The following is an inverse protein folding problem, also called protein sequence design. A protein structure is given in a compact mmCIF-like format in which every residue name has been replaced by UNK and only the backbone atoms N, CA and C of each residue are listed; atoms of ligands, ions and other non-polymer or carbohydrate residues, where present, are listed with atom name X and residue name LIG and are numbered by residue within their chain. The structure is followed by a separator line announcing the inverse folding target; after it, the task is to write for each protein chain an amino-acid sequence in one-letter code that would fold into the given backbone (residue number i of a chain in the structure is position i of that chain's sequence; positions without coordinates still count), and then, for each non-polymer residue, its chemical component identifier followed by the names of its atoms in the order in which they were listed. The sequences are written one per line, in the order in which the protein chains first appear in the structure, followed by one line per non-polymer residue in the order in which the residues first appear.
data_IF_093815431678
#
_entry.id   IF_093815431678
#
_cell.length_a   1.000
_cell.length_b   1.000
_cell.length_c   1.000
_cell.angle_alpha   90.00
_cell.angle_beta   90.00
_cell.angle_gamma   90.00
#
_symmetry.space_group_name_H-M   'P 1'
#
loop_
_entity.id
_entity.type
_entity.pdbx_description
1 polymer ?
#
# COMPACT_ATOMS: atom_id res chain seq x y z
N UNK A 1 -34.40 0.29 -7.49
CA UNK A 1 -34.67 -0.07 -6.28
C UNK A 1 -33.03 -1.18 -5.33
N UNK A 2 -32.87 -0.26 -4.87
CA UNK A 2 -31.02 -0.47 -4.25
C UNK A 2 -31.34 -1.25 -3.34
N UNK A 3 -31.09 -2.48 -2.95
CA UNK A 3 -30.99 -3.17 -1.56
C UNK A 3 -29.28 -2.39 -0.94
N UNK A 4 -29.54 -1.83 -0.07
CA UNK A 4 -28.77 -1.17 0.74
C UNK A 4 -28.13 -2.67 1.65
N UNK A 5 -27.44 -2.83 1.56
CA UNK A 5 -26.49 -4.07 2.67
C UNK A 5 -26.55 -3.55 3.93
N UNK A 6 -26.73 -3.87 5.17
CA UNK A 6 -26.58 -3.24 6.64
C UNK A 6 -25.57 -3.22 7.06
N UNK A 7 -24.97 -2.11 6.95
CA UNK A 7 -23.43 -1.97 8.38
C UNK A 7 -23.78 -3.16 9.52
N UNK A 8 -22.66 -4.04 9.49
CA UNK A 8 -23.08 -5.13 10.63
C UNK A 8 -22.40 -4.28 11.64
N UNK A 9 -21.49 -3.08 12.04
CA UNK A 9 -20.85 -2.55 13.15
C UNK A 9 -21.50 -2.19 14.21
N UNK A 10 -23.16 -2.22 14.85
CA UNK A 10 -23.55 -1.98 15.37
C UNK A 10 -24.79 -2.57 16.26
N UNK A 11 -24.43 -4.33 16.44
CA UNK A 11 -25.10 -5.23 16.97
C UNK A 11 -24.44 -5.99 18.10
N UNK A 12 -23.74 -5.65 18.86
CA UNK A 12 -23.24 -6.71 19.97
C UNK A 12 -24.19 -7.77 20.31
N UNK A 13 -24.10 -8.65 19.99
CA UNK A 13 -25.25 -9.77 20.46
C UNK A 13 -24.74 -10.50 22.39
N UNK A 14 -25.74 -10.72 22.89
CA UNK A 14 -25.39 -11.07 23.90
C UNK A 14 -23.89 -12.07 24.60
N UNK A 15 -23.47 -12.02 25.68
CA UNK A 15 -22.32 -12.73 26.05
C UNK A 15 -22.50 -13.80 26.41
N UNK A 16 -23.79 -14.57 26.54
CA UNK A 16 -24.02 -16.05 27.11
C UNK A 16 -23.61 -16.99 25.63
N UNK A 17 -23.62 -16.59 25.09
CA UNK A 17 -23.05 -17.83 23.88
C UNK A 17 -21.46 -17.63 23.52
N UNK A 18 -21.37 -17.27 24.42
CA UNK A 18 -19.50 -17.97 24.54
C UNK A 18 -19.23 -18.52 25.10
N UNK A 19 -18.20 -19.95 24.70
CA UNK A 19 -17.48 -20.68 25.70
C UNK A 19 -17.76 -21.89 26.03
N UNK A 20 -18.71 -22.59 25.80
CA UNK A 20 -18.93 -24.35 26.36
C UNK A 20 -18.16 -25.45 25.79
N UNK A 21 -18.05 -25.61 24.36
CA UNK A 21 -17.34 -26.66 23.56
C UNK A 21 -15.99 -26.67 23.23
N UNK A 22 -14.83 -25.81 23.31
CA UNK A 22 -13.78 -25.65 23.04
C UNK A 22 -12.64 -25.34 24.10
N UNK A 23 -12.01 -26.67 24.20
CA UNK A 23 -10.88 -26.18 25.40
C UNK A 23 -10.26 -25.16 24.90
N UNK A 24 -9.61 -23.63 25.16
CA UNK A 24 -9.07 -22.94 25.17
C UNK A 24 -6.96 -23.50 25.07
N UNK A 25 -6.89 -24.16 24.28
CA UNK A 25 -5.17 -24.78 24.03
C UNK A 25 -4.28 -23.63 24.61
N UNK A 26 -4.40 -23.35 25.66
CA UNK A 26 -3.42 -22.46 26.63
C UNK A 26 -2.12 -23.38 26.19
N UNK A 27 -1.34 -22.91 25.02
CA UNK A 27 -0.11 -23.55 25.09
C UNK A 27 0.86 -22.62 25.94
N UNK A 28 1.41 -23.06 26.85
CA UNK A 28 2.84 -22.64 27.29
C UNK A 28 3.91 -22.36 26.21
N UNK A 29 4.12 -21.18 25.91
CA UNK A 29 5.58 -21.07 25.43
C UNK A 29 6.67 -21.79 25.71
N UNK A 30 6.75 -22.79 25.78
CA UNK A 30 7.50 -23.70 26.86
C UNK A 30 8.03 -24.69 25.50
N UNK A 31 9.40 -24.70 25.38
CA UNK A 31 10.33 -25.65 24.56
C UNK A 31 9.83 -26.99 23.73
N UNK A 32 9.83 -26.45 22.69
CA UNK A 32 9.61 -28.06 21.34
C UNK A 32 10.46 -28.73 21.74
N UNK A 33 10.11 -29.89 22.11
CA UNK A 33 11.26 -31.10 22.59
C UNK A 33 10.80 -31.96 21.31
N UNK A 34 11.94 -31.41 20.28
CA UNK A 34 12.16 -32.89 18.68
C UNK A 34 12.98 -33.33 19.08
N UNK A 35 13.13 -34.53 19.24
CA UNK A 35 14.03 -35.31 19.19
C UNK A 35 14.34 -35.83 18.10
N UNK A 36 15.25 -35.59 17.52
CA UNK A 36 16.16 -36.27 16.11
C UNK A 36 17.62 -35.82 16.08
N UNK A 37 18.61 -36.45 16.16
CA UNK A 37 19.68 -35.88 15.59
C UNK A 37 19.72 -35.32 14.72
N UNK A 38 20.59 -34.65 14.53
CA UNK A 38 21.78 -34.15 13.60
C UNK A 38 22.65 -33.35 14.05
N UNK A 39 23.74 -33.62 14.18
CA UNK A 39 25.26 -32.34 14.69
C UNK A 39 25.55 -31.10 13.79
N UNK A 40 24.70 -30.06 14.06
CA UNK A 40 26.12 -28.57 13.72
C UNK A 40 25.26 -27.72 13.64
N UNK A 41 24.50 -27.00 14.82
CA UNK A 41 23.82 -25.35 15.15
C UNK A 41 23.31 -25.49 16.61
N UNK A 42 23.46 -25.12 17.69
CA UNK A 42 22.95 -25.52 18.52
C UNK A 42 21.23 -24.33 18.48
N UNK A 43 20.46 -25.00 19.79
CA UNK A 43 19.58 -23.92 19.70
C UNK A 43 19.75 -22.69 19.87
N UNK A 44 21.12 -22.00 20.36
CA UNK A 44 21.57 -21.09 20.54
C UNK A 44 22.34 -20.32 19.72
N UNK A 45 22.69 -20.75 18.81
CA UNK A 45 22.93 -20.37 18.00
C UNK A 45 21.73 -20.22 16.57
N UNK A 46 20.72 -20.43 16.21
CA UNK A 46 19.46 -20.29 16.12
C UNK A 46 18.87 -18.91 16.68
N UNK A 47 18.80 -18.97 17.72
CA UNK A 47 18.46 -17.88 18.94
C UNK A 47 19.08 -16.41 18.25
N UNK A 48 20.32 -16.94 18.51
CA UNK A 48 21.21 -15.95 18.30
C UNK A 48 21.03 -15.44 16.97
N UNK A 49 20.80 -16.33 16.16
CA UNK A 49 20.79 -15.33 14.61
C UNK A 49 19.38 -14.77 14.52
N UNK A 50 18.25 -15.58 14.96
CA UNK A 50 16.90 -14.68 14.72
C UNK A 50 17.13 -13.44 15.52
N UNK A 51 17.83 -13.31 16.63
CA UNK A 51 17.98 -12.08 17.52
C UNK A 51 18.81 -11.23 16.74
N UNK A 52 19.76 -11.26 16.24
CA UNK A 52 20.56 -10.89 14.81
C UNK A 52 19.78 -10.23 14.09
N UNK A 53 19.19 -11.32 13.12
CA UNK A 53 18.40 -11.11 12.33
C UNK A 53 17.01 -10.06 12.44
N UNK A 54 16.53 -10.03 13.89
CA UNK A 54 15.76 -9.10 14.08
C UNK A 54 16.27 -7.76 14.71
N UNK A 55 17.61 -8.00 14.75
CA UNK A 55 18.15 -6.22 15.02
C UNK A 55 18.49 -5.98 13.82
N UNK A 56 18.89 -6.07 13.05
CA UNK A 56 19.77 -5.86 11.78
C UNK A 56 18.75 -6.00 10.43
N UNK A 57 17.41 -6.51 11.24
CA UNK A 57 16.25 -6.57 9.67
C UNK A 57 16.51 -7.34 8.59
N UNK A 58 17.72 -8.67 8.56
CA UNK A 58 18.26 -9.25 7.39
C UNK A 58 18.52 -10.21 7.85
N UNK A 59 17.81 -11.29 6.38
CA UNK A 59 17.98 -12.34 6.94
C UNK A 59 19.67 -13.37 6.41
N UNK A 60 20.21 -14.25 8.03
CA UNK A 60 21.45 -14.55 7.49
C UNK A 60 21.93 -16.07 6.41
N UNK A 61 22.78 -15.80 5.52
CA UNK A 61 22.88 -16.76 4.19
C UNK A 61 24.44 -16.68 4.81
N UNK A 62 24.66 -18.55 4.91
CA UNK A 62 25.84 -19.09 5.28
C UNK A 62 26.48 -18.37 3.90
N UNK A 63 27.85 -17.93 4.08
CA UNK A 63 28.82 -16.95 3.35
C UNK A 63 28.66 -16.02 2.54
N UNK A 64 27.71 -14.88 2.90
CA UNK A 64 27.70 -13.57 2.79
C UNK A 64 28.14 -12.70 3.77
N UNK A 65 29.62 -12.88 4.00
CA UNK A 65 29.75 -11.71 4.79
C UNK A 65 29.97 -10.29 4.58
N UNK A 66 29.61 -9.94 3.21
CA UNK A 66 29.46 -8.50 2.81
C UNK A 66 27.97 -7.91 2.93
N UNK A 67 27.46 -8.76 3.31
CA UNK A 67 26.29 -8.28 3.21
C UNK A 67 25.39 -8.26 4.85
N UNK A 68 26.09 -8.78 5.42
CA UNK A 68 26.10 -9.13 7.19
C UNK A 68 26.56 -7.66 7.51
N UNK A 69 28.13 -7.41 7.15
CA UNK A 69 28.63 -5.69 7.08
C UNK A 69 27.97 -5.07 6.54
N UNK A 70 27.32 -4.99 5.78
CA UNK A 70 26.47 -3.84 4.52
C UNK A 70 25.21 -3.40 5.63
N UNK A 71 24.42 -4.83 6.06
CA UNK A 71 23.39 -4.61 7.69
C UNK A 71 23.73 -3.88 8.66
N UNK A 72 25.39 -4.29 8.83
CA UNK A 72 24.96 -3.79 10.23
C UNK A 72 26.08 -2.30 10.43
N UNK A 73 26.66 -1.92 9.23
CA UNK A 73 26.94 -0.51 8.71
C UNK A 73 25.64 0.21 8.76
N UNK A 74 24.48 -0.66 7.84
CA UNK A 74 23.32 0.37 7.84
C UNK A 74 22.26 0.33 9.17
N UNK A 75 22.59 -0.41 10.27
CA UNK A 75 21.56 -0.09 11.05
C UNK A 75 22.26 0.78 12.70
N UNK A 76 23.40 0.58 12.37
CA UNK A 76 24.07 1.73 13.44
C UNK A 76 24.88 2.46 13.11
N UNK A 77 24.42 3.69 13.69
CA UNK A 77 25.07 5.13 13.52
C UNK A 77 26.05 5.30 14.51
N UNK A 78 27.34 5.37 14.02
CA UNK A 78 28.56 5.51 15.03
C UNK A 78 28.67 7.29 15.11
N UNK A 79 28.91 7.55 16.45
CA UNK A 79 28.95 8.51 16.48
C UNK A 79 30.06 8.59 17.59
N UNK A 80 31.02 10.00 17.24
CA UNK A 80 32.61 9.77 18.63
C UNK A 80 31.97 11.25 19.35
N UNK A 81 32.08 10.99 20.46
CA UNK A 81 31.87 12.02 21.15
C UNK A 81 32.64 11.93 22.69
N UNK A 82 32.81 13.00 22.97
CA UNK A 82 33.94 12.86 24.62
C UNK A 82 35.07 11.66 24.02
N UNK A 83 35.62 11.40 23.00
CA UNK A 83 36.83 10.33 23.36
C UNK A 83 35.91 8.66 23.16
N UNK A 84 34.59 8.48 23.24
CA UNK A 84 34.00 7.43 22.92
C UNK A 84 33.35 7.20 21.65
N UNK A 85 33.63 5.96 21.28
CA UNK A 85 32.29 5.93 19.79
C UNK A 85 31.00 5.45 20.71
N UNK A 86 30.05 6.40 20.19
CA UNK A 86 28.86 5.87 20.59
C UNK A 86 28.03 5.04 19.68
N UNK A 87 27.59 4.11 19.74
CA UNK A 87 26.89 3.16 18.74
C UNK A 87 25.38 3.89 19.06
N UNK A 88 24.59 4.41 17.93
CA UNK A 88 23.19 4.81 18.21
C UNK A 88 22.19 3.70 17.25
N UNK A 89 21.81 2.77 17.75
CA UNK A 89 20.58 1.85 17.16
C UNK A 89 20.07 2.93 16.77
N UNK A 90 19.38 2.57 15.11
CA UNK A 90 18.12 2.65 14.26
C UNK A 90 17.75 1.69 13.72
N UNK A 91 16.24 1.38 14.33
CA UNK A 91 15.93 -0.21 13.95
C UNK A 91 15.38 0.25 12.44
N UNK A 92 15.99 -0.48 11.54
CA UNK A 92 15.41 -1.02 10.65
C UNK A 92 14.61 -1.61 10.56
N UNK A 93 13.35 -1.09 10.72
CA UNK A 93 11.83 -1.35 10.44
C UNK A 93 11.53 -1.67 8.93
N UNK A 94 11.78 -3.42 9.07
CA UNK A 94 11.62 -4.23 7.78
C UNK A 94 11.98 -3.55 6.74
N UNK A 95 13.00 -3.01 6.46
CA UNK A 95 13.35 -2.91 4.89
C UNK A 95 13.32 -3.92 4.23
N UNK A 96 12.02 -3.57 3.84
CA UNK A 96 11.25 -4.01 1.94
C UNK A 96 12.00 -3.11 1.77
N UNK A 97 12.56 -3.38 0.52
CA UNK A 97 13.38 -2.57 -0.35
C UNK A 97 12.67 -1.49 -0.99
N UNK A 98 13.52 0.16 -0.54
CA UNK A 98 13.38 0.72 -1.28
C UNK A 98 13.30 0.60 -2.65
N UNK A 99 13.40 -0.85 -3.35
CA UNK A 99 13.09 -1.02 -4.81
C UNK A 99 11.64 -1.54 -4.99
N UNK A 100 10.90 -1.61 -4.39
CA UNK A 100 9.25 -1.20 -5.25
C UNK A 100 8.21 -0.31 -4.61
N UNK A 101 9.20 0.81 -3.88
CA UNK A 101 8.26 2.12 -3.78
C UNK A 101 9.06 3.10 -3.12
N UNK A 102 9.81 3.45 -3.85
CA UNK A 102 10.59 4.84 -3.68
C UNK A 102 9.23 6.21 -3.91
N UNK A 103 9.49 7.15 -3.26
CA UNK A 103 8.47 8.24 -3.58
C UNK A 103 8.57 8.60 -4.52
N UNK A 104 7.33 7.92 -5.70
CA UNK A 104 7.36 7.93 -7.20
C UNK A 104 6.09 8.80 -7.74
N UNK A 105 6.07 9.39 -9.07
CA UNK A 105 5.31 9.64 -9.90
C UNK A 105 4.67 10.87 -9.33
N UNK A 106 3.38 11.37 -9.12
CA UNK A 106 2.40 12.13 -8.75
C UNK A 106 3.42 12.96 -7.14
N UNK A 107 3.78 11.71 -6.19
CA UNK A 107 4.23 11.72 -5.05
C UNK A 107 5.25 12.93 -4.61
N UNK A 108 6.22 11.94 -5.87
CA UNK A 108 7.77 12.47 -6.32
C UNK A 108 7.54 14.27 -6.18
N UNK A 109 6.64 14.55 -7.12
CA UNK A 109 5.96 16.04 -7.79
C UNK A 109 6.28 16.75 -6.40
N UNK A 110 5.11 16.07 -5.40
CA UNK A 110 4.52 16.87 -4.36
C UNK A 110 5.43 17.52 -3.33
N UNK A 111 6.70 15.79 -3.09
CA UNK A 111 7.43 15.86 -1.88
C UNK A 111 8.62 17.31 -2.54
N UNK A 112 9.09 16.99 -3.90
CA UNK A 112 10.12 17.88 -4.33
C UNK A 112 9.84 19.34 -4.40
N UNK A 113 8.37 19.61 -4.54
CA UNK A 113 7.60 20.86 -4.36
C UNK A 113 7.46 21.19 -3.06
N UNK A 114 7.44 20.54 -2.08
CA UNK A 114 7.52 20.54 -0.53
C UNK A 114 8.39 20.76 -0.16
N UNK A 115 9.86 20.23 -0.61
CA UNK A 115 11.04 20.70 -0.29
C UNK A 115 11.32 22.30 -0.30
N UNK A 116 11.27 22.33 -1.99
CA UNK A 116 11.36 23.67 -2.39
C UNK A 116 10.49 24.86 -1.59
N UNK A 117 9.20 24.45 -1.17
CA UNK A 117 8.30 25.47 -0.73
C UNK A 117 8.94 25.83 0.63
N UNK A 118 8.79 25.12 1.52
CA UNK A 118 8.99 25.00 2.99
C UNK A 118 10.53 25.23 2.85
N UNK A 119 12.11 25.09 2.18
CA UNK A 119 12.70 25.81 1.88
C UNK A 119 13.04 27.62 2.04
N UNK A 120 12.67 27.60 1.13
CA UNK A 120 12.07 29.19 0.66
C UNK A 120 11.10 29.85 1.87
N UNK A 121 10.24 29.02 2.18
CA UNK A 121 9.12 29.88 3.28
C UNK A 121 10.18 29.45 4.91
N UNK A 122 10.72 29.04 5.03
CA UNK A 122 11.65 29.10 6.36
C UNK A 122 12.90 30.32 5.83
N UNK A 123 13.17 30.16 4.82
CA UNK A 123 14.22 31.96 4.99
C UNK A 123 13.56 32.79 4.73
N UNK A 124 11.99 33.28 4.60
CA UNK A 124 11.44 34.11 4.18
C UNK A 124 10.93 34.44 6.06
N UNK A 125 10.26 32.99 6.90
CA UNK A 125 10.19 32.82 8.18
C UNK A 125 11.11 33.55 8.86
N UNK A 126 12.34 33.18 9.12
CA UNK A 126 13.56 33.85 9.30
C UNK A 126 13.90 35.28 9.25
N UNK A 127 13.27 35.72 8.02
CA UNK A 127 13.50 37.22 7.65
C UNK A 127 12.53 38.29 8.40
N UNK A 128 11.63 37.93 8.69
CA UNK A 128 10.02 38.40 9.20
C UNK A 128 11.24 39.39 10.39
N UNK A 129 10.08 40.64 10.24
CA UNK A 129 10.63 41.45 11.38
C UNK A 129 8.97 42.35 11.71
N UNK A 130 8.62 42.12 13.12
CA UNK A 130 7.85 42.57 13.43
C UNK A 130 7.47 44.04 13.14
N UNK A 131 6.41 44.49 12.84
CA UNK A 131 6.04 45.92 12.40
C UNK A 131 5.30 46.49 13.49
N UNK A 132 4.51 46.09 14.38
CA UNK A 132 3.98 46.43 15.69
C UNK A 132 4.76 47.03 16.20
N UNK A 133 4.86 47.73 17.06
CA UNK A 133 5.84 48.64 17.92
C UNK A 133 5.69 47.82 19.84
N UNK A 134 4.31 47.20 19.99
CA UNK A 134 3.90 46.87 21.19
C UNK A 134 3.81 45.28 20.94
N UNK A 135 4.16 44.76 20.13
CA UNK A 135 4.35 43.00 20.08
C UNK A 135 4.88 42.39 21.12
N UNK A 136 4.46 41.68 21.29
CA UNK A 136 5.06 40.70 22.64
C UNK A 136 6.05 39.77 21.88
N UNK A 137 7.59 40.05 22.29
CA UNK A 137 8.59 39.06 21.53
C UNK A 137 8.68 37.58 21.78
N UNK A 138 7.75 37.46 22.91
CA UNK A 138 7.37 35.51 23.21
C UNK A 138 6.93 35.08 22.43
N UNK A 139 5.64 35.67 22.68
CA UNK A 139 4.62 35.48 21.69
C UNK A 139 4.67 35.29 20.06
N UNK A 140 5.79 36.56 19.29
CA UNK A 140 6.15 36.68 18.32
C UNK A 140 7.30 35.52 18.01
N UNK A 141 8.23 35.36 18.73
CA UNK A 141 8.89 33.86 18.77
C UNK A 141 8.02 32.73 18.84
N UNK A 142 7.17 32.52 19.43
CA UNK A 142 6.32 31.13 20.00
C UNK A 142 5.74 31.15 18.29
N UNK A 143 4.61 32.06 17.59
CA UNK A 143 4.01 31.75 16.38
C UNK A 143 5.43 31.33 15.29
N UNK A 144 6.28 31.84 15.36
CA UNK A 144 7.18 31.62 14.48
C UNK A 144 8.25 30.33 14.29
N UNK A 145 7.55 30.05 15.73
CA UNK A 145 8.37 28.54 16.30
C UNK A 145 7.22 27.38 15.41
N UNK A 146 6.51 27.58 16.10
CA UNK A 146 4.77 26.56 15.53
C UNK A 146 4.87 26.90 13.83
N UNK A 147 5.06 27.84 13.51
CA UNK A 147 4.76 27.62 12.01
C UNK A 147 5.92 26.71 11.38
N UNK A 148 7.23 27.37 11.52
CA UNK A 148 7.91 26.63 11.67
C UNK A 148 8.14 24.98 11.32
N UNK A 149 7.98 24.92 12.78
CA UNK A 149 7.10 23.16 12.79
C UNK A 149 6.43 22.67 12.00
N UNK A 150 5.01 23.19 12.33
CA UNK A 150 4.12 22.39 10.82
C UNK A 150 4.90 22.34 9.70
N UNK A 151 5.41 23.41 9.23
CA UNK A 151 5.75 23.53 7.66
C UNK A 151 7.14 22.02 7.75
N UNK A 152 8.26 21.70 8.39
CA UNK A 152 8.61 21.05 8.78
C UNK A 152 7.94 19.10 8.62
N UNK A 153 6.88 19.58 9.76
CA UNK A 153 5.98 18.36 10.04
C UNK A 153 5.44 17.76 8.50
N UNK A 154 4.88 18.69 8.15
CA UNK A 154 4.57 18.45 6.50
C UNK A 154 5.31 18.61 5.35
N UNK A 155 6.51 18.51 5.51
CA UNK A 155 8.14 18.02 4.73
C UNK A 155 8.06 16.43 5.29
N UNK A 156 7.91 16.40 6.38
CA UNK A 156 8.42 14.88 6.93
C UNK A 156 7.18 13.89 6.57
N UNK A 157 5.90 14.44 6.52
CA UNK A 157 4.80 13.28 6.17
C UNK A 157 4.96 13.33 4.09
N UNK A 158 5.38 14.42 3.60
CA UNK A 158 5.19 14.30 1.96
C UNK A 158 6.27 13.25 1.76
N UNK A 159 7.81 13.21 2.54
CA UNK A 159 8.40 12.35 1.73
C UNK A 159 8.10 10.83 2.80
N UNK A 160 7.19 10.48 3.70
CA UNK A 160 6.76 9.19 4.23
C UNK A 160 6.51 8.60 2.57
N UNK A 161 6.70 7.64 2.62
CA UNK A 161 6.79 6.31 1.57
C UNK A 161 4.96 5.78 1.44
N UNK A 162 4.24 5.86 2.22
CA UNK A 162 2.44 6.25 2.77
C UNK A 162 2.55 7.43 3.21
N UNK A 163 1.58 8.19 2.33
CA UNK A 163 1.19 9.64 3.21
C UNK A 163 0.36 9.27 4.27
N UNK A 164 0.24 9.95 5.21
CA UNK A 164 -0.95 9.96 6.36
C UNK A 164 -2.13 11.35 5.74
N UNK A 165 -2.84 10.75 5.16
CA UNK A 165 -3.58 12.01 4.53
C UNK A 165 -4.21 12.79 5.94
N UNK A 166 -5.02 12.29 6.79
CA UNK A 166 -5.55 13.06 7.59
C UNK A 166 -4.45 13.90 8.63
N UNK A 167 -2.95 13.23 9.04
CA UNK A 167 -2.09 14.36 9.47
C UNK A 167 -2.22 15.35 8.57
N UNK A 168 -2.27 15.23 7.37
CA UNK A 168 -1.36 16.24 6.82
C UNK A 168 -2.35 17.13 6.43
N UNK A 169 -3.44 17.00 6.51
CA UNK A 169 -5.01 17.61 6.39
C UNK A 169 -4.99 18.68 8.07
N UNK A 170 -4.65 17.85 8.63
CA UNK A 170 -4.39 18.74 10.32
C UNK A 170 -3.41 19.57 10.09
N UNK A 171 -2.48 19.27 9.93
CA UNK A 171 -1.23 20.08 9.71
C UNK A 171 -1.76 21.46 9.00
N UNK A 172 -2.27 21.21 7.85
CA UNK A 172 -2.75 22.19 6.73
C UNK A 172 -3.81 23.28 7.66
N UNK A 173 -4.63 22.51 8.62
CA UNK A 173 -5.97 22.99 9.76
C UNK A 173 -4.94 24.16 10.35
N UNK A 174 -4.20 23.35 11.08
CA UNK A 174 -3.30 24.11 12.15
C UNK A 174 -1.94 25.23 11.37
N UNK A 175 -2.06 25.23 10.29
CA UNK A 175 -1.10 26.06 9.59
C UNK A 175 -1.94 27.50 8.84
N UNK A 176 -2.81 27.26 8.08
CA UNK A 176 -3.99 27.94 7.16
C UNK A 176 -4.75 27.82 7.86
N UNK A 177 -5.94 27.39 9.00
CA UNK A 177 -7.11 26.66 8.90
C UNK A 177 -8.03 27.33 7.46
N UNK A 178 -7.82 26.54 6.51
CA UNK A 178 -8.82 26.75 5.71
C UNK A 178 -10.54 26.94 5.52
N UNK A 179 -10.85 27.89 5.08
CA UNK A 179 -12.15 27.58 4.88
C UNK A 179 -13.11 26.31 4.95
N UNK A 180 -13.53 26.23 5.75
CA UNK A 180 -14.86 24.81 5.37
C UNK A 180 -15.55 25.47 4.54
N UNK A 181 -15.99 25.12 3.89
CA UNK A 181 -16.36 25.75 2.63
C UNK A 181 -18.23 25.50 2.96
N UNK A 182 -18.56 26.84 3.46
CA UNK A 182 -20.03 27.03 3.68
C UNK A 182 -20.88 27.37 2.11
N UNK A 183 -22.07 27.66 2.17
CA UNK A 183 -22.82 27.84 0.76
C UNK A 183 -22.53 29.21 0.84
N UNK A 184 -21.34 29.24 -0.52
CA UNK A 184 -20.91 30.30 -0.81
C UNK A 184 -19.50 30.18 -2.06
N UNK A 185 -19.43 30.99 -2.53
CA UNK A 185 -17.88 30.92 -3.26
C UNK A 185 -16.85 30.96 -2.86
N UNK A 186 -15.59 29.81 -2.98
CA UNK A 186 -14.45 29.59 -2.15
C UNK A 186 -13.62 30.72 -1.72
N UNK A 187 -13.70 30.61 -0.88
CA UNK A 187 -12.86 31.66 -0.16
C UNK A 187 -11.10 31.54 -0.32
N UNK A 188 -11.02 32.34 -1.62
CA UNK A 188 -9.47 32.55 -1.49
C UNK A 188 -8.67 32.84 -0.59
N UNK A 189 -7.91 31.65 -0.38
CA UNK A 189 -6.63 32.15 0.67
C UNK A 189 -5.56 33.14 0.04
N UNK A 190 -5.54 34.47 1.53
CA UNK A 190 -4.91 35.34 0.80
C UNK A 190 -3.80 35.62 2.30
N UNK A 191 -2.84 36.84 2.34
CA UNK A 191 -1.96 37.36 3.20
C UNK A 191 -3.34 38.24 4.71
N UNK A 192 -4.42 38.52 3.72
CA UNK A 192 -5.39 38.99 4.65
C UNK A 192 -6.66 38.29 5.58
N UNK A 193 -6.31 37.06 4.93
CA UNK A 193 -7.35 36.35 5.39
C UNK A 193 -7.01 34.99 6.27
N UNK A 194 -5.87 34.88 5.71
CA UNK A 194 -5.40 33.34 6.13
C UNK A 194 -5.35 32.92 8.12
N UNK A 195 -5.65 32.31 8.27
CA UNK A 195 -5.84 31.73 9.46
C UNK A 195 -4.92 30.84 9.91
N UNK A 196 -5.28 29.98 11.23
CA UNK A 196 -4.57 28.74 11.69
C UNK A 196 -3.20 29.97 12.09
N UNK A 197 -2.00 29.12 12.60
CA UNK A 197 -0.90 29.59 13.30
C UNK A 197 -0.12 30.70 11.80
N UNK A 198 -0.56 30.92 10.63
CA UNK A 198 0.04 32.32 9.57
C UNK A 198 -0.85 33.53 10.18
N UNK A 199 -1.74 33.07 10.50
CA UNK A 199 -2.91 33.96 10.93
C UNK A 199 -2.26 34.64 12.17
N UNK A 200 -2.57 33.82 13.12
CA UNK A 200 -1.49 34.17 14.05
C UNK A 200 -0.38 34.62 14.46
N UNK A 201 0.61 34.97 13.42
CA UNK A 201 2.03 35.41 13.15
C UNK A 201 1.89 36.51 12.93
N UNK A 202 0.83 36.94 11.49
CA UNK A 202 0.23 37.94 10.83
C UNK A 202 -0.39 39.44 11.89
N UNK A 203 -0.88 38.79 12.91
CA UNK A 203 -1.34 39.76 13.77
C UNK A 203 -0.74 39.93 14.56
N UNK A 204 0.22 39.37 15.41
CA UNK A 204 1.09 39.47 16.25
C UNK A 204 2.49 40.97 15.98
N UNK A 205 2.60 40.03 14.21
CA UNK A 205 3.72 40.85 13.44
C UNK A 205 3.14 42.15 13.51
N UNK A 206 1.94 42.00 12.88
CA UNK A 206 1.07 43.28 12.82
C UNK A 206 1.64 43.85 11.08
N UNK A 207 1.64 42.65 10.60
CA UNK A 207 1.65 42.16 9.04
C UNK A 207 0.24 42.58 8.16
N UNK A 208 0.03 43.53 8.41
CA UNK A 208 -1.37 44.12 8.01
C UNK A 208 -1.52 45.29 7.01
N UNK A 209 -1.70 45.05 5.74
CA UNK A 209 -1.58 46.05 4.65
C UNK A 209 -1.94 47.40 4.67
N UNK A 210 -2.86 47.60 5.66
CA UNK A 210 -3.24 49.32 5.64
C UNK A 210 -2.27 49.73 6.98
N UNK A 211 -1.69 49.02 7.40
CA UNK A 211 -0.45 49.56 8.28
C UNK A 211 0.49 49.71 7.82
N UNK A 212 0.96 49.10 6.63
CA UNK A 212 2.52 49.73 6.25
C UNK A 212 2.88 50.89 5.82
N UNK A 213 3.32 51.73 6.08
CA UNK A 213 3.85 53.12 5.77
C UNK A 213 5.01 53.63 5.16
N UNK A 214 6.30 52.56 5.72
CA UNK A 214 7.28 52.55 4.89
C UNK A 214 8.04 51.55 3.66
N UNK A 215 8.70 52.00 2.87
CA UNK A 215 9.63 50.75 1.76
C UNK A 215 9.86 49.74 2.82
N UNK A 216 10.41 50.02 3.57
CA UNK A 216 11.21 49.22 4.59
C UNK A 216 9.92 48.06 5.15
N UNK A 217 8.76 48.37 5.94
CA UNK A 217 7.55 47.83 6.13
C UNK A 217 7.31 47.20 4.94
N UNK A 218 7.00 47.73 3.99
CA UNK A 218 6.80 47.11 2.54
C UNK A 218 7.47 45.67 2.04
N UNK A 219 8.66 45.90 2.20
CA UNK A 219 9.39 44.67 2.01
C UNK A 219 8.98 43.21 2.91
N UNK A 220 8.96 43.70 4.08
CA UNK A 220 8.36 42.42 5.29
C UNK A 220 7.26 42.04 4.85
N UNK A 221 6.19 42.95 4.89
CA UNK A 221 4.88 42.69 4.14
C UNK A 221 5.10 41.83 3.04
N UNK A 222 6.19 41.93 1.53
CA UNK A 222 6.12 41.41 0.78
C UNK A 222 6.47 40.11 1.03
N UNK A 223 6.97 39.71 1.62
CA UNK A 223 8.24 38.28 2.42
C UNK A 223 6.88 37.59 2.95
N UNK A 224 6.29 38.29 3.57
CA UNK A 224 5.39 37.37 4.48
C UNK A 224 4.11 36.86 3.36
N UNK A 225 3.43 37.99 2.56
CA UNK A 225 2.56 37.53 0.97
C UNK A 225 3.32 36.35 0.64
N UNK A 226 4.79 36.41 0.31
CA UNK A 226 5.48 35.09 -0.29
C UNK A 226 5.45 33.77 0.32
N UNK A 227 5.61 34.33 1.51
CA UNK A 227 5.26 32.81 2.53
C UNK A 227 4.16 32.19 2.51
N UNK A 228 2.87 33.45 2.52
CA UNK A 228 1.57 32.68 2.59
C UNK A 228 1.61 32.05 1.18
N UNK A 229 1.54 32.38 0.04
CA UNK A 229 1.47 32.12 -1.25
C UNK A 229 2.44 30.77 -1.81
N UNK A 230 3.69 30.82 -0.56
CA UNK A 230 4.30 29.15 -0.80
C UNK A 230 3.18 28.00 -0.75
N UNK A 231 3.02 28.35 1.26
CA UNK A 231 1.34 27.51 1.70
C UNK A 231 0.52 27.51 0.90
N UNK A 232 -0.21 28.22 0.81
CA UNK A 232 -1.22 28.10 -0.13
C UNK A 232 -1.14 27.09 -1.61
N UNK A 233 -0.09 27.49 -2.35
CA UNK A 233 0.07 27.15 -3.41
C UNK A 233 0.50 25.21 -3.20
N UNK A 234 1.43 25.03 -2.03
CA UNK A 234 1.13 24.06 -1.67
C UNK A 234 0.29 23.01 -1.23
N UNK A 235 -0.73 23.87 -0.23
CA UNK A 235 -2.47 23.16 -0.02
C UNK A 235 -3.04 22.57 -1.37
N UNK A 236 -3.31 23.86 -2.36
CA UNK A 236 -3.87 23.50 -3.15
C UNK A 236 -2.95 22.15 -4.18
N UNK A 237 -1.87 22.09 -3.92
CA UNK A 237 -1.46 20.84 -4.57
C UNK A 237 -1.49 19.61 -3.60
N UNK A 238 -1.48 19.37 -3.00
CA UNK A 238 -1.89 18.93 -1.84
C UNK A 238 -3.71 18.36 -1.81
N UNK A 239 -4.64 19.08 -1.90
CA UNK A 239 -6.22 19.13 -2.10
C UNK A 239 -6.51 18.16 -3.52
N UNK A 240 -5.54 18.89 -4.43
CA UNK A 240 -5.87 18.39 -5.95
C UNK A 240 -5.05 16.38 -5.87
N UNK A 241 -4.62 15.77 -5.15
CA UNK A 241 -3.90 14.90 -5.07
C UNK A 241 -4.27 13.95 -4.57
N UNK A 242 -4.48 14.42 -3.35
CA UNK A 242 -4.41 13.62 -1.81
C UNK A 242 -4.76 12.38 -1.94
N UNK A 243 -6.62 12.45 -2.85
CA UNK A 243 -7.41 11.20 -3.10
C UNK A 243 -6.41 9.82 -4.12
N UNK A 244 -6.09 10.48 -4.80
CA UNK A 244 -4.75 9.86 -5.70
C UNK A 244 -3.38 8.99 -4.95
N UNK A 245 -3.31 9.64 -3.54
CA UNK A 245 -2.02 9.43 -3.34
C UNK A 245 -2.29 8.42 -2.39
N UNK A 246 -3.51 8.45 -1.80
CA UNK A 246 -4.08 7.09 -0.63
C UNK A 246 -4.83 6.35 -1.58
N UNK A 247 -3.71 4.68 -1.34
CA UNK A 247 -4.51 3.70 -2.03
C UNK A 247 -5.69 2.67 -1.24
N UNK A 248 -5.76 3.23 0.04
CA UNK A 248 -6.97 2.70 0.97
C UNK A 248 -8.35 3.61 0.89
N UNK A 249 -7.81 4.80 -0.17
CA UNK A 249 -9.66 5.58 -0.45
C UNK A 249 -10.36 4.97 -1.44
N UNK A 250 -11.22 4.60 -1.01
CA UNK A 250 -12.62 3.27 -1.91
C UNK A 250 -12.83 4.28 -3.49
N UNK A 251 -12.96 5.56 -3.21
CA UNK A 251 -13.44 6.60 -4.20
C UNK A 251 -12.02 6.90 -5.01
N UNK A 252 -10.60 6.28 -5.32
CA UNK A 252 -9.81 6.27 -5.69
C UNK A 252 -9.53 5.73 -7.12
N UNK A 253 -9.82 6.35 -8.02
CA UNK A 253 -10.03 5.91 -9.65
C UNK A 253 -8.95 6.54 -10.18
N UNK A 254 -7.59 5.31 -10.74
CA UNK A 254 -6.35 6.09 -11.27
C UNK A 254 -5.33 6.39 -10.16
N UNK A 255 -5.19 6.08 -9.00
CA UNK A 255 -4.26 6.14 -7.96
C UNK A 255 -2.83 5.89 -8.58
N UNK A 256 -1.86 6.40 -7.63
CA UNK A 256 -0.37 6.48 -7.97
C UNK A 256 -0.01 5.02 -7.83
N UNK A 257 0.92 4.42 -8.74
CA UNK A 257 1.50 3.15 -8.50
C UNK A 257 2.52 2.79 -7.63
N UNK A 258 2.99 3.73 -7.21
CA UNK A 258 4.02 3.67 -6.15
C UNK A 258 3.47 3.88 -4.73
N UNK A 259 2.54 4.26 -3.88
CA UNK A 259 1.50 4.16 -2.98
C UNK A 259 1.05 2.49 -3.18
N UNK A 260 0.21 2.40 -4.32
CA UNK A 260 -0.12 1.06 -4.09
C UNK A 260 0.47 -0.28 -4.16
N UNK A 261 1.74 0.21 -4.97
CA UNK A 261 2.98 -1.11 -4.40
C UNK A 261 2.95 -1.07 -2.63
N UNK A 262 2.84 0.00 -2.25
CA UNK A 262 3.75 -0.42 -0.78
C UNK A 262 2.90 -0.96 0.21
N UNK A 263 1.08 -0.40 -0.01
CA UNK A 263 0.23 -0.81 0.41
C UNK A 263 0.16 -2.28 0.23
N UNK A 264 0.31 -2.63 -0.85
CA UNK A 264 0.02 -4.32 -1.70
C UNK A 264 0.69 -5.31 -0.76
N UNK A 265 2.52 -4.30 -0.81
CA UNK A 265 3.12 -5.07 0.03
C UNK A 265 3.05 -5.55 1.54
N UNK A 266 2.21 -4.37 2.02
CA UNK A 266 2.01 -3.79 3.87
C UNK A 266 1.07 -5.25 3.45
N UNK A 267 0.00 -5.42 2.78
CA UNK A 267 -1.56 -6.36 2.95
C UNK A 267 -0.80 -7.68 2.67
N UNK A 268 0.19 -8.03 1.81
CA UNK A 268 0.29 -9.20 1.58
C UNK A 268 1.35 -9.72 2.89
N UNK A 269 1.85 -9.53 3.43
CA UNK A 269 2.56 -9.42 5.20
C UNK A 269 0.94 -9.63 5.93
N UNK A 270 0.58 -8.59 5.74
CA UNK A 270 -1.20 -8.95 6.72
C UNK A 270 -1.82 -10.30 6.34
N UNK A 271 -2.42 -10.80 5.36
CA UNK A 271 -2.57 -11.49 4.97
C UNK A 271 -2.12 -12.65 5.31
N UNK A 272 -0.50 -13.00 4.90
CA UNK A 272 0.55 -14.15 5.27
C UNK A 272 0.29 -14.34 7.07
N UNK A 273 0.15 -13.25 7.80
CA UNK A 273 0.12 -13.42 9.02
C UNK A 273 -1.22 -13.89 9.91
N UNK A 274 -2.47 -13.56 8.79
CA UNK A 274 -4.08 -13.87 9.02
C UNK A 274 -4.18 -15.26 8.79
N UNK A 275 -3.28 -16.00 7.25
CA UNK A 275 -3.01 -17.36 7.41
C UNK A 275 -2.68 -18.16 8.42
N UNK A 276 -1.59 -17.80 9.32
CA UNK A 276 -1.20 -18.33 10.26
C UNK A 276 -2.28 -18.48 11.58
N UNK A 277 -2.81 -17.29 11.67
CA UNK A 277 -3.71 -17.35 12.73
C UNK A 277 -4.92 -18.22 12.44
N UNK A 278 -5.70 -18.24 11.18
CA UNK A 278 -6.59 -19.18 10.84
C UNK A 278 -6.05 -20.66 10.87
N UNK A 279 -4.94 -21.06 10.84
CA UNK A 279 -4.54 -22.38 11.68
C UNK A 279 -4.66 -22.64 12.93
N UNK A 280 -4.31 -21.54 13.66
CA UNK A 280 -4.05 -21.86 14.99
C UNK A 280 -5.44 -21.86 15.62
N UNK A 281 -6.64 -21.12 14.80
CA UNK A 281 -7.84 -21.20 14.67
C UNK A 281 -8.53 -22.50 14.72
N UNK A 282 -8.25 -23.32 13.37
CA UNK A 282 -8.13 -24.48 13.25
C UNK A 282 -7.24 -25.41 14.30
N UNK A 283 -6.30 -25.35 14.55
CA UNK A 283 -5.65 -26.58 15.50
C UNK A 283 -6.69 -26.49 16.92
N UNK A 284 -7.03 -24.83 17.18
CA UNK A 284 -7.85 -24.90 18.49
C UNK A 284 -9.04 -25.65 18.42
N UNK A 285 -9.76 -26.14 17.55
CA UNK A 285 -11.15 -26.79 17.28
C UNK A 285 -10.77 -27.98 16.61
N UNK A 286 -9.31 -28.47 16.98
CA UNK A 286 -8.79 -30.01 17.24
C UNK A 286 -9.16 -30.11 14.86
N UNK A 287 -9.05 -29.38 14.31
CA UNK A 287 -8.88 -29.81 13.08
C UNK A 287 -7.22 -29.69 12.63
N UNK A 288 -7.13 -30.10 12.40
CA UNK A 288 -4.97 -30.71 12.35
C UNK A 288 -4.70 -30.62 11.35
N UNK A 289 -3.20 -30.24 11.13
CA UNK A 289 -2.69 -29.95 9.73
C UNK A 289 -2.93 -30.94 8.85
N UNK A 290 -2.99 -32.63 9.61
CA UNK A 290 -3.08 -34.05 8.92
C UNK A 290 -4.31 -33.49 8.37
N UNK A 291 -5.80 -33.18 8.80
CA UNK A 291 -7.19 -33.46 9.05
C UNK A 291 -7.48 -32.09 7.20
N UNK A 292 -6.46 -30.48 7.61
CA UNK A 292 -6.95 -29.89 6.95
C UNK A 292 -6.40 -30.37 5.54
N UNK A 293 -5.43 -31.30 5.36
CA UNK A 293 -4.56 -31.63 3.75
C UNK A 293 -6.06 -33.21 3.13
N UNK A 294 -6.94 -33.35 4.14
CA UNK A 294 -7.66 -34.23 3.44
C UNK A 294 -9.54 -33.88 3.11
N UNK A 295 -10.00 -32.58 3.85
CA UNK A 295 -10.84 -31.89 4.06
C UNK A 295 -11.25 -30.91 3.11
N UNK A 296 -12.60 -31.33 2.15
CA UNK A 296 -12.62 -30.48 0.64
C UNK A 296 -13.42 -29.97 1.04
N UNK A 297 -13.13 -28.52 0.47
CA UNK A 297 -14.32 -27.40 0.58
C UNK A 297 -14.75 -27.07 -0.78
N UNK A 298 -16.43 -26.82 -0.99
CA UNK A 298 -16.61 -26.64 -2.31
C UNK A 298 -15.74 -25.00 -3.27
N UNK A 299 -15.53 -26.02 -4.34
CA UNK A 299 -14.66 -24.70 -5.23
C UNK A 299 -15.90 -24.73 -6.33
N UNK A 300 -16.74 -23.15 -6.40
CA UNK A 300 -17.60 -23.03 -8.01
C UNK A 300 -16.97 -23.72 -8.91
N UNK A 301 -17.72 -24.85 -9.57
CA UNK A 301 -18.05 -25.49 -10.74
C UNK A 301 -16.90 -25.24 -11.85
N UNK A 302 -16.98 -23.53 -12.09
CA UNK A 302 -16.31 -22.41 -13.16
C UNK A 302 -14.66 -22.79 -12.95
N UNK A 303 -14.68 -23.02 -11.40
CA UNK A 303 -13.35 -22.76 -10.88
C UNK A 303 -12.54 -24.23 -10.64
N UNK A 304 -13.65 -25.21 -11.32
CA UNK A 304 -11.92 -26.46 -11.20
C UNK A 304 -12.64 -27.31 -9.84
N UNK A 305 -13.68 -27.45 -9.43
CA UNK A 305 -14.43 -28.84 -8.53
C UNK A 305 -13.74 -28.52 -7.49
N UNK A 306 -13.13 -29.45 -6.59
CA UNK A 306 -12.87 -29.04 -5.82
C UNK A 306 -11.35 -29.05 -4.69
N UNK A 307 -10.87 -28.13 -3.98
CA UNK A 307 -9.91 -28.27 -3.50
C UNK A 307 -10.06 -28.61 -1.77
N UNK A 308 -8.38 -29.15 -1.48
CA UNK A 308 -8.21 -29.14 0.26
C UNK A 308 -8.14 -27.61 0.79
N UNK A 309 -8.57 -28.01 2.30
CA UNK A 309 -8.41 -25.99 3.31
C UNK A 309 -6.74 -26.15 3.73
N UNK A 310 -6.11 -27.58 3.44
CA UNK A 310 -4.45 -27.25 3.31
C UNK A 310 -3.99 -26.66 1.95
N UNK A 311 -4.50 -26.99 1.13
CA UNK A 311 -4.04 -26.64 -0.22
C UNK A 311 -4.68 -25.28 -0.22
N UNK A 312 -5.39 -24.54 0.21
CA UNK A 312 -6.29 -23.46 -0.37
C UNK A 312 -5.14 -22.35 0.96
N UNK A 313 -5.16 -22.41 1.94
CA UNK A 313 -4.80 -21.82 2.71
C UNK A 313 -3.18 -21.62 2.64
N UNK A 314 -2.58 -23.02 2.32
CA UNK A 314 -0.96 -23.05 1.82
C UNK A 314 -0.84 -21.78 0.53
N UNK A 315 -1.73 -22.22 -0.93
CA UNK A 315 -1.91 -21.45 -1.83
C UNK A 315 -1.56 -19.42 -1.42
N UNK A 316 -2.57 -19.26 -0.64
CA UNK A 316 -2.73 -18.43 -0.21
C UNK A 316 -1.47 -17.07 0.50
N UNK A 317 -1.05 -18.23 1.42
CA UNK A 317 0.35 -18.47 2.36
C UNK A 317 1.57 -17.78 1.29
N UNK A 318 1.49 -18.73 0.38
CA UNK A 318 2.58 -18.78 -0.46
C UNK A 318 2.72 -17.44 -1.59
N UNK A 319 0.91 -17.27 -1.97
CA UNK A 319 1.24 -16.05 -2.47
C UNK A 319 1.33 -14.83 -2.07
N UNK A 320 1.02 -14.96 -0.36
CA UNK A 320 1.46 -13.69 0.23
C UNK A 320 2.84 -14.03 0.28
N UNK A 321 3.31 -14.43 0.98
CA UNK A 321 4.98 -14.48 1.22
C UNK A 321 6.03 -14.44 -0.17
N UNK A 322 5.63 -14.94 -1.42
CA UNK A 322 6.46 -15.17 -2.44
C UNK A 322 5.57 -14.35 -3.60
N UNK A 323 4.95 -14.78 -4.24
CA UNK A 323 4.66 -14.80 -6.06
C UNK A 323 4.29 -13.85 -6.13
N UNK A 324 3.43 -13.62 -5.21
CA UNK A 324 2.59 -11.75 -5.21
C UNK A 324 3.97 -10.60 -5.21
N UNK A 325 4.69 -10.81 -4.20
CA UNK A 325 5.82 -9.61 -4.28
C UNK A 325 6.61 -9.87 -5.56
N UNK A 326 6.28 -11.00 -5.99
CA UNK A 326 7.46 -10.91 -7.33
C UNK A 326 7.04 -10.77 -9.08
N UNK A 327 5.37 -10.91 -8.73
CA UNK A 327 4.62 -10.48 -9.73
C UNK A 327 4.50 -8.95 -9.75
N UNK A 328 4.20 -8.33 -8.67
CA UNK A 328 4.37 -6.90 -8.55
C UNK A 328 5.63 -6.24 -8.57
N UNK A 329 6.81 -7.21 -8.54
CA UNK A 329 8.13 -6.57 -9.32
C UNK A 329 8.35 -5.99 -10.55
N UNK A 330 7.22 -6.90 -11.09
CA UNK A 330 6.86 -7.08 -12.83
C UNK A 330 6.61 -5.42 -13.48
N UNK A 331 6.23 -4.46 -12.14
CA UNK A 331 5.48 -3.02 -12.56
C UNK A 331 4.08 -3.84 -12.84
N UNK A 332 3.41 -2.36 -13.54
CA UNK A 332 1.87 -1.97 -13.90
C UNK A 332 1.63 -3.82 -14.42
N UNK A 333 2.18 -4.03 -15.47
CA UNK A 333 1.56 -5.05 -16.85
C UNK A 333 1.79 -6.33 -15.60
N UNK A 334 2.72 -6.61 -14.46
CA UNK A 334 2.56 -7.77 -13.69
C UNK A 334 1.53 -7.96 -12.82
N UNK A 335 1.75 -6.86 -12.39
CA UNK A 335 0.18 -6.25 -11.39
C UNK A 335 -1.32 -6.82 -12.01
N UNK A 336 -1.35 -5.94 -12.96
CA UNK A 336 -2.74 -5.82 -13.91
C UNK A 336 -2.63 -7.75 -14.54
N UNK A 337 -1.80 -7.82 -15.38
CA UNK A 337 -2.41 -9.36 -16.11
C UNK A 337 -1.48 -10.72 -14.95
N UNK A 338 -1.19 -10.43 -14.22
CA UNK A 338 -0.90 -11.77 -13.09
C UNK A 338 -1.15 -11.45 -12.08
N UNK A 339 -1.03 -10.76 -11.07
CA UNK A 339 -1.61 -9.92 -9.45
C UNK A 339 -3.05 -10.78 -9.30
N UNK A 340 -3.42 -9.76 -10.26
CA UNK A 340 -5.21 -9.41 -10.09
C UNK A 340 -5.38 -10.49 -10.36
N UNK A 341 -5.30 -11.97 -11.47
CA UNK A 341 -5.62 -12.39 -11.74
C UNK A 341 -5.71 -14.04 -10.52
N UNK A 342 -4.76 -13.95 -10.03
CA UNK A 342 -4.43 -15.04 -8.98
C UNK A 342 -5.01 -14.61 -7.34
N UNK A 343 -4.89 -13.01 -7.55
CA UNK A 343 -5.42 -12.50 -6.19
C UNK A 343 -7.18 -12.51 -6.24
N UNK A 344 -7.82 -12.42 -7.15
CA UNK A 344 -9.08 -12.54 -7.23
C UNK A 344 -9.73 -13.92 -6.72
N UNK A 345 -8.66 -14.94 -7.81
CA UNK A 345 -9.31 -16.47 -7.79
C UNK A 345 -9.17 -16.99 -5.88
N UNK A 346 -8.04 -16.36 -5.46
CA UNK A 346 -7.86 -16.60 -4.41
C UNK A 346 -9.15 -15.86 -3.16
N UNK A 347 -9.64 -14.87 -3.49
CA UNK A 347 -10.66 -14.15 -2.61
C UNK A 347 -11.60 -14.80 -3.37
N UNK A 348 -12.20 -15.55 -4.25
CA UNK A 348 -13.24 -16.13 -4.39
C UNK A 348 -13.38 -17.19 -4.29
N UNK A 349 -12.31 -17.99 -3.69
CA UNK A 349 -11.93 -19.53 -3.20
C UNK A 349 -12.48 -19.07 -1.65
N UNK A 350 -12.00 -18.08 -0.79
CA UNK A 350 -11.78 -17.86 0.08
C UNK A 350 -13.21 -17.70 0.73
N UNK A 351 -13.87 -16.54 -0.37
CA UNK A 351 -15.28 -16.06 0.06
C UNK A 351 -16.46 -17.06 -0.25
N UNK A 352 -16.02 -18.15 -1.23
CA UNK A 352 -16.73 -19.40 -1.20
C UNK A 352 -16.82 -20.65 -0.11
N UNK A 353 -15.97 -20.63 0.92
CA UNK A 353 -16.07 -21.04 2.31
C UNK A 353 -17.09 -20.87 2.77
N UNK A 354 -17.64 -22.17 3.59
CA UNK A 354 -19.13 -22.23 3.75
C UNK A 354 -19.06 -21.12 5.12
N UNK A 355 -20.17 -20.11 5.26
CA UNK A 355 -20.09 -19.32 6.22
C UNK A 355 -21.25 -19.82 7.31
N UNK A 356 -21.47 -19.76 8.55
CA UNK A 356 -22.39 -19.99 9.30
C UNK A 356 -23.94 -19.45 9.15
N UNK A 357 -23.90 -18.53 8.54
CA UNK A 357 -25.15 -18.15 8.01
C UNK A 357 -25.62 -18.60 6.55
N UNK A 358 -24.62 -19.25 6.25
CA UNK A 358 -25.39 -19.95 4.75
C UNK A 358 -26.56 -20.56 4.75
N UNK A 359 -27.79 -20.19 3.85
CA UNK A 359 -28.87 -21.17 3.52
C UNK A 359 -28.98 -22.60 3.24
N UNK A 360 -29.34 -23.47 4.30
CA UNK A 360 -29.28 -24.85 3.86
C UNK A 360 -29.78 -25.05 2.31
N UNK A 361 -28.85 -25.75 1.61
CA UNK A 361 -29.60 -25.56 0.18
C UNK A 361 -31.18 -26.39 0.30
N UNK A 362 -31.96 -25.58 -0.21
CA UNK A 362 -33.33 -26.72 -0.35
C UNK A 362 -32.72 -28.28 -0.62
N UNK A 363 -33.49 -28.96 -0.55
CA UNK A 363 -33.67 -31.00 -0.59
C UNK A 363 -33.09 -31.35 -1.56
N UNK A 364 -32.24 -31.79 -1.45
CA UNK A 364 -31.97 -33.34 -2.46
C UNK A 364 -30.37 -32.72 -3.31
N UNK A 365 -29.26 -31.96 -2.76
CA UNK A 365 -28.08 -32.61 -2.70
C UNK A 365 -27.40 -33.24 -1.39
N UNK A 366 -27.06 -33.94 -1.88
CA UNK A 366 -26.42 -35.60 -0.94
C UNK A 366 -25.31 -35.21 -0.80
N UNK A 367 -24.60 -33.90 -1.35
CA UNK A 367 -22.87 -33.69 -1.15
C UNK A 367 -23.06 -32.14 0.09
N UNK A 368 -23.82 -31.77 1.01
CA UNK A 368 -23.87 -30.46 1.88
C UNK A 368 -23.11 -30.31 2.26
N UNK A 369 -21.79 -29.45 2.17
CA UNK A 369 -21.02 -28.76 2.90
C UNK A 369 -21.39 -29.20 4.23
N UNK A 370 -22.11 -28.96 4.81
CA UNK A 370 -22.73 -29.09 6.19
C UNK A 370 -22.49 -30.92 6.74
N UNK A 371 -22.48 -31.71 5.92
CA UNK A 371 -22.23 -32.63 6.09
C UNK A 371 -20.49 -33.37 6.28
N UNK A 372 -19.60 -32.41 5.37
CA UNK A 372 -18.17 -32.85 5.10
C UNK A 372 -17.46 -32.21 6.64
N UNK A 373 -17.87 -30.76 6.55
CA UNK A 373 -16.83 -30.38 7.42
C UNK A 373 -17.08 -30.35 9.07
N UNK A 374 -16.01 -30.63 9.64
CA UNK A 374 -16.22 -30.71 10.84
C UNK A 374 -16.99 -29.81 11.89
N UNK A 375 -17.55 -29.98 12.81
CA UNK A 375 -18.69 -28.91 13.73
C UNK A 375 -17.91 -27.71 14.21
N UNK A 376 -16.31 -27.83 14.88
CA UNK A 376 -15.58 -27.05 14.67
C UNK A 376 -14.99 -25.90 14.12
N UNK A 377 -15.22 -26.06 12.49
CA UNK A 377 -14.70 -25.08 11.28
C UNK A 377 -16.30 -24.37 11.38
N UNK A 378 -17.01 -24.38 11.72
CA UNK A 378 -18.14 -23.06 12.38
C UNK A 378 -18.27 -22.73 13.19
N UNK A 379 -17.42 -22.61 14.36
CA UNK A 379 -16.99 -22.08 15.22
C UNK A 379 -16.59 -20.73 15.19
N UNK A 380 -16.97 -19.96 16.32
CA UNK A 380 -16.98 -18.13 15.95
C UNK A 380 -15.48 -17.88 15.75
N UNK A 381 -14.60 -18.11 16.06
CA UNK A 381 -13.35 -18.04 16.21
C UNK A 381 -12.74 -18.40 14.53
N UNK A 382 -13.11 -19.85 14.29
CA UNK A 382 -12.65 -19.80 12.75
C UNK A 382 -12.90 -19.40 11.84
N UNK A 383 -14.61 -18.91 12.39
CA UNK A 383 -15.46 -17.75 11.40
C UNK A 383 -15.05 -16.89 11.18
N UNK A 384 -14.41 -16.01 12.40
CA UNK A 384 -13.80 -14.50 12.43
C UNK A 384 -12.28 -14.77 11.39
N UNK A 385 -11.58 -15.86 11.94
CA UNK A 385 -10.28 -15.69 10.90
C UNK A 385 -10.71 -15.85 9.68
N UNK A 386 -11.60 -16.79 9.08
CA UNK A 386 -11.72 -17.03 7.24
C UNK A 386 -12.64 -15.87 7.04
N UNK A 387 -13.14 -14.53 7.39
CA UNK A 387 -14.02 -13.13 7.36
C UNK A 387 -12.90 -12.44 7.14
N UNK A 388 -11.61 -12.34 8.42
CA UNK A 388 -11.23 -11.19 8.44
C UNK A 388 -9.85 -11.85 7.00
N UNK A 389 -9.65 -13.11 6.50
CA UNK A 389 -8.80 -13.37 5.52
C UNK A 389 -9.28 -13.19 3.94
N UNK A 390 -10.50 -12.79 4.17
CA UNK A 390 -11.58 -12.66 3.02
C UNK A 390 -11.08 -10.96 2.71
N UNK A 391 -11.19 -10.30 4.42
CA UNK A 391 -11.36 -8.77 3.95
C UNK A 391 -10.27 -8.54 3.42
N UNK A 392 -9.07 -9.36 3.53
CA UNK A 392 -7.93 -8.71 3.88
C UNK A 392 -7.27 -9.21 2.29
N UNK A 393 -8.08 -10.22 1.65
CA UNK A 393 -7.75 -10.67 -0.07
C UNK A 393 -8.62 -9.60 -0.95
N UNK A 394 -9.82 -9.28 -0.46
CA UNK A 394 -11.03 -8.52 -1.25
C UNK A 394 -10.13 -6.91 -1.26
N UNK A 395 -9.44 -6.35 -0.29
CA UNK A 395 -8.52 -5.22 -0.33
C UNK A 395 -7.55 -5.27 -0.85
N UNK A 396 -7.13 -6.57 -1.20
CA UNK A 396 -5.61 -6.49 -1.57
C UNK A 396 -5.88 -6.63 -3.72
N UNK A 397 -7.26 -7.29 -3.87
CA UNK A 397 -8.12 -7.16 -4.96
C UNK A 397 -8.09 -5.29 -5.87
N UNK A 398 -9.21 -4.97 -4.68
CA UNK A 398 -9.31 -3.78 -4.94
C UNK A 398 -8.49 -2.86 -4.92
N UNK A 399 -6.94 -2.54 -4.11
CA UNK A 399 -5.89 -1.77 -4.60
C UNK A 399 -5.35 -2.48 -6.01
N UNK A 400 -4.93 -3.58 -5.89
CA UNK A 400 -4.29 -4.07 -7.29
C UNK A 400 -5.20 -3.97 -8.71
N UNK A 401 -7.04 -3.61 -8.53
CA UNK A 401 -7.47 -3.39 -9.80
C UNK A 401 -7.11 -1.59 -9.83
N UNK A 402 -6.94 -0.87 -9.22
CA UNK A 402 -6.59 0.73 -9.11
C UNK A 402 -4.99 1.05 -10.27
N UNK A 403 -4.65 -0.03 -9.94
CA UNK A 403 -3.34 -0.03 -10.33
C UNK A 403 -3.34 -0.02 -12.16
N UNK A 404 -4.41 -0.23 -13.03
CA UNK A 404 -4.48 -0.95 -14.33
C UNK A 404 -3.98 0.36 -15.62
N UNK A 405 -3.51 0.30 -16.64
CA UNK A 405 -3.63 0.67 -17.79
C UNK A 405 -4.69 1.29 -17.78
N UNK A 406 -4.95 2.28 -18.25
CA UNK A 406 -5.84 3.27 -18.68
C UNK A 406 -5.20 3.19 -19.75
N UNK A 407 -5.69 2.23 -20.76
CA UNK A 407 -5.67 2.30 -22.38
C UNK A 407 -6.39 3.55 -22.65
N UNK A 408 -5.48 4.94 -22.70
CA UNK A 408 -5.35 6.39 -23.01
C UNK A 408 -5.25 6.27 -24.72
N UNK A 409 -5.42 5.18 -25.18
CA UNK A 409 -5.61 5.01 -26.53
C UNK A 409 -6.19 6.39 -27.42
N UNK A 410 -5.74 7.70 -27.09
CA UNK A 410 -5.84 8.90 -27.86
C UNK A 410 -5.47 7.99 -28.88
N UNK A 411 -6.27 7.51 -29.95
CA UNK A 411 -6.15 7.61 -31.72
C UNK A 411 -4.99 8.92 -32.19
N UNK A 412 -3.81 8.74 -31.33
CA UNK A 412 -2.79 9.60 -32.20
C UNK A 412 -2.49 8.16 -33.25
N UNK A 413 -2.95 8.84 -34.79
CA UNK A 413 -2.84 8.45 -35.82
C UNK A 413 -1.21 8.98 -36.82
N UNK A 414 -0.30 7.62 -36.10
CA UNK A 414 1.24 7.55 -36.61
C UNK A 414 1.32 6.03 -36.77
N UNK A 415 1.36 5.58 -38.04
CA UNK A 415 2.24 4.42 -38.33
C UNK A 415 2.11 3.21 -38.03
N UNK A 416 1.53 2.38 -37.86
CA UNK A 416 1.07 0.77 -37.54
C UNK A 416 0.01 0.76 -38.25
N UNK A 417 0.02 0.66 -39.35
CA UNK A 417 -1.12 -0.10 -39.86
C UNK A 417 -1.23 -1.58 -39.74
N UNK A 418 -2.51 -1.57 -38.57
CA UNK A 418 -3.41 -2.80 -38.26
C UNK A 418 -3.72 -3.23 -39.36
N UNK A 419 -3.41 -4.43 -40.33
CA UNK A 419 -4.81 -4.92 -41.41
C UNK A 419 -5.62 -5.16 -40.86
N UNK A 420 -6.74 -4.55 -41.07
CA UNK A 420 -8.26 -5.26 -41.09
C UNK A 420 -8.48 -6.56 -41.16
N UNK A 421 -9.38 -7.15 -40.42
CA UNK A 421 -9.97 -8.36 -40.64
C UNK A 421 -10.06 -8.62 -41.94
N UNK A 422 -11.03 -8.27 -42.89
CA UNK A 422 -11.06 -8.02 -43.88
C UNK A 422 -9.71 -8.04 -45.27
N UNK A 423 -8.61 -6.89 -44.87
CA UNK A 423 -7.69 -7.20 -45.40
C UNK A 423 -6.65 -8.79 -45.51
N UNK A 424 -6.40 -9.11 -43.65
CA UNK A 424 -6.07 -10.90 -43.31
C UNK A 424 -6.79 -11.71 -44.34
N UNK A 425 -8.01 -11.76 -44.64
CA UNK A 425 -8.83 -12.59 -44.87
C UNK A 425 -8.32 -12.48 -46.96
N UNK A 426 -8.15 -11.37 -47.14
CA UNK A 426 -7.73 -11.27 -49.02
C UNK A 426 -6.17 -12.03 -48.83
N UNK A 427 -5.12 -11.43 -48.20
CA UNK A 427 -4.07 -11.75 -48.32
C UNK A 427 -3.95 -13.52 -47.97
N UNK A 428 -4.86 -14.30 -47.13
CA UNK A 428 -4.75 -15.34 -46.78
C UNK A 428 -5.38 -16.26 -48.05
N UNK A 429 -6.20 -15.30 -48.81
CA UNK A 429 -7.14 -16.01 -50.35
C UNK A 429 -6.19 -15.38 -51.38
N UNK A 430 -5.19 -14.71 -51.51
CA UNK A 430 -3.69 -14.26 -52.10
C UNK A 430 -2.84 -15.79 -52.02
N UNK A 431 -2.27 -15.82 -50.63
CA UNK A 431 -1.20 -17.01 -50.21
C UNK A 431 -1.72 -18.34 -51.01
N UNK A 432 -3.54 -18.57 -50.55
CA UNK A 432 -3.93 -19.62 -51.03
C UNK A 432 -3.85 -19.75 -52.71
N UNK A 433 -4.46 -19.19 -53.37
CA UNK A 433 -4.17 -19.12 -55.01
C UNK A 433 -2.90 -19.24 -55.57
N UNK A 434 -1.49 -18.18 -54.65
CA UNK A 434 -0.24 -18.97 -54.85
C UNK A 434 0.23 -20.07 -54.78
N UNK A 435 -0.13 -20.86 -53.65
CA UNK A 435 0.14 -22.47 -53.47
C UNK A 435 -0.70 -23.19 -54.11
N UNK A 436 -1.77 -23.16 -54.76
CA UNK A 436 -2.46 -23.75 -55.83
C UNK A 436 -2.11 -23.78 -56.95
N UNK A 437 -1.13 -22.80 -57.64
CA UNK A 437 0.12 -22.96 -58.85
C UNK A 437 0.55 -24.56 -58.96
N UNK A 438 0.45 -25.33 -59.64
CA UNK A 438 1.42 -26.57 -59.77
C UNK A 438 2.85 -25.96 -60.17
N UNK A 439 3.65 -26.63 -59.84
CA UNK A 439 5.17 -25.72 -60.45
C UNK A 439 5.46 -26.93 -61.58
N UNK A 440 5.97 -26.35 -62.71
CA UNK A 440 6.04 -26.40 -63.73
C UNK A 440 7.82 -26.97 -63.88
N UNK A 441 8.64 -27.90 -64.19
CA UNK A 441 9.53 -27.94 -64.19
C UNK A 441 10.62 -27.24 -65.08
N UNK A 442 11.02 -26.17 -64.71
CA UNK A 442 12.61 -25.96 -65.60
C UNK A 442 13.78 -26.76 -65.80
N UNK A 443 12.80 -26.93 -67.30
CA UNK A 443 13.87 -27.41 -68.27
C UNK A 443 15.65 -26.94 -68.56
N UNK A 444 16.54 -27.38 -68.49
CA UNK A 444 17.62 -27.15 -68.51
C UNK A 444 18.34 -26.81 -69.80
N UNK A 445 18.79 -25.71 -70.19
CA UNK A 445 19.26 -25.65 -71.57
C UNK A 445 20.31 -25.24 -71.77
N UNK A 446 21.32 -25.62 -72.07
CA UNK A 446 22.48 -24.68 -72.79
C UNK A 446 22.67 -23.69 -73.75
N UNK A 447 23.56 -23.05 -73.74
CA UNK A 447 24.48 -22.33 -74.72
C UNK A 447 25.49 -21.84 -74.36
N UNK A 448 26.97 -21.90 -74.55
CA UNK A 448 27.93 -21.52 -75.78
C UNK A 448 27.44 -20.75 -76.66
N UNK A 449 28.80 -20.06 -76.75
CA UNK A 449 29.48 -18.76 -78.08
C UNK A 449 29.23 -17.18 -77.09
N UNK A 450 30.15 -16.89 -76.97
CA UNK A 450 31.30 -16.73 -78.45
C UNK A 450 32.46 -16.27 -77.47
#
# INVERSE_FOLDING_TARGET
MTSKEPDRGAALENPHDIDAAFPILTRDVGTISSSSTERGEGELGRLASDAISSVLGWKFRPGDAKGFAAALAGSFELTQVEGHTQANWRPRGYAVQADLGAVTGGQASLAARARTAVKDSLTLLDSLTPLRVDFDPQDAEGFRSLVREDMQALLREFESPLIRVPKVDQLFDMLLDPPRGGEGEPDVITDENVGGHLGRLRDEFGMISRLVNTIEEERVQTSFITLVDWNVGLYDGWTRVKRKIDPFDPDNDNGFFGPALIALSQLLAATAAQVDELWVALDSVMITAGEREVLRVPVPAQLGGSITLGGLTRWVHEFALNDGKKMAELGKDGVDNAFVFVARRLERLVRALPRRTTPVPAEDDTVSFRNTLPAGFFSRRVQVAIDELHDDLQEIVRIAENVHHEDDVVPQSNGSAKLSDGQLDELVARLKAELSTPNTPRSRAKRSGK
#
